data_IF_473896639058
#
_entry.id   IF_473896639058
#
_cell.length_a   1.000
_cell.length_b   1.000
_cell.length_c   1.000
_cell.angle_alpha   90.00
_cell.angle_beta   90.00
_cell.angle_gamma   90.00
#
_symmetry.space_group_name_H-M   'P 1'
#
loop_
_entity.id
_entity.type
_entity.pdbx_description
1 polymer ?
#
# COMPACT_ATOMS: atom_id res chain seq x y z
N UNK A 1 -3.27 17.19 15.37
CA UNK A 1 -3.12 15.84 14.48
C UNK A 1 -4.32 15.58 13.97
N UNK A 2 -4.46 14.14 13.62
CA UNK A 2 -5.61 13.52 12.90
C UNK A 2 -5.83 12.15 13.04
N UNK A 3 -6.61 11.37 13.65
CA UNK A 3 -6.54 10.12 14.01
C UNK A 3 -6.45 9.45 12.72
N UNK A 4 -5.75 8.55 12.39
CA UNK A 4 -5.32 7.20 12.02
C UNK A 4 -6.84 6.66 11.30
N UNK A 5 -7.55 6.13 12.37
CA UNK A 5 -8.75 5.62 12.59
C UNK A 5 -10.09 5.62 11.90
N UNK A 6 -10.32 7.17 12.47
CA UNK A 6 -11.87 7.91 12.67
C UNK A 6 -11.33 9.62 11.39
N UNK A 7 -9.93 9.87 11.21
CA UNK A 7 -10.15 11.17 10.57
C UNK A 7 -10.41 12.28 11.32
N UNK A 8 -10.61 12.22 12.89
CA UNK A 8 -11.04 13.51 13.13
C UNK A 8 -9.88 14.00 14.06
N UNK A 9 -10.15 15.31 13.87
CA UNK A 9 -9.20 16.32 14.19
C UNK A 9 -8.38 15.74 16.08
N UNK A 10 -7.25 15.81 16.64
CA UNK A 10 -7.00 15.57 17.60
C UNK A 10 -6.23 16.80 17.81
N UNK A 11 -6.60 16.78 19.00
CA UNK A 11 -5.69 18.50 19.69
C UNK A 11 -4.64 18.00 20.10
N UNK A 12 -3.31 18.85 20.80
CA UNK A 12 -1.90 18.58 21.25
C UNK A 12 -2.25 17.90 22.20
N UNK A 13 -1.23 16.89 22.66
CA UNK A 13 -1.62 15.80 24.08
C UNK A 13 -2.76 14.80 24.10
N UNK A 14 -3.44 15.01 23.16
CA UNK A 14 -4.40 13.37 23.60
C UNK A 14 -3.95 12.26 23.14
N UNK A 15 -3.56 11.23 24.28
CA UNK A 15 -3.08 9.80 24.02
C UNK A 15 -4.54 8.83 23.58
N UNK A 16 -5.83 9.41 23.38
CA UNK A 16 -6.60 8.77 22.46
C UNK A 16 -7.77 9.34 21.99
N UNK A 17 -8.79 9.08 21.02
CA UNK A 17 -8.81 9.66 20.50
C UNK A 17 -10.07 10.17 20.86
N UNK A 18 -11.46 10.80 21.02
CA UNK A 18 -12.59 11.46 21.32
C UNK A 18 -13.27 10.57 20.96
N UNK A 19 -13.28 10.46 19.77
CA UNK A 19 -14.69 10.19 18.68
C UNK A 19 -14.26 8.61 18.61
N UNK A 20 -13.61 7.91 18.48
CA UNK A 20 -13.22 6.30 17.68
C UNK A 20 -12.83 5.70 19.67
N UNK A 21 -11.75 6.37 20.24
CA UNK A 21 -11.41 5.81 21.35
C UNK A 21 -10.21 4.96 21.01
N UNK A 22 -9.51 5.18 19.50
CA UNK A 22 -8.40 4.54 18.96
C UNK A 22 -7.22 5.28 19.93
N UNK A 23 -6.19 4.38 20.33
CA UNK A 23 -4.99 4.86 20.78
C UNK A 23 -4.15 6.18 19.88
N UNK A 24 -3.73 7.28 20.19
CA UNK A 24 -3.03 7.90 19.43
C UNK A 24 -1.74 7.84 19.90
N UNK A 25 -1.04 6.53 19.23
CA UNK A 25 0.43 5.97 19.47
C UNK A 25 1.45 7.29 18.52
N UNK A 26 2.13 7.61 18.94
CA UNK A 26 3.40 8.54 18.98
C UNK A 26 4.77 7.32 19.33
N UNK A 27 4.71 6.60 18.41
CA UNK A 27 5.93 5.44 18.18
C UNK A 27 5.81 4.73 17.23
N UNK A 28 5.65 4.70 15.94
CA UNK A 28 6.11 4.36 14.93
C UNK A 28 7.77 4.36 14.51
N UNK A 29 8.00 3.10 15.01
CA UNK A 29 9.36 2.27 14.23
C UNK A 29 8.94 2.12 12.92
N UNK A 30 9.16 3.23 11.67
CA UNK A 30 9.52 3.25 10.74
C UNK A 30 9.62 1.81 9.72
N UNK A 31 9.25 0.37 9.90
CA UNK A 31 8.87 -0.92 8.81
C UNK A 31 8.47 -0.62 8.25
N UNK A 32 8.07 0.23 7.39
CA UNK A 32 7.62 0.48 6.12
C UNK A 32 7.93 0.56 4.84
N UNK A 33 9.46 0.78 5.31
CA UNK A 33 10.40 0.07 4.48
C UNK A 33 10.42 -1.15 3.96
N UNK A 34 10.97 -2.06 5.42
CA UNK A 34 11.14 -3.24 5.05
C UNK A 34 10.20 -4.15 5.22
N UNK A 35 8.72 -3.70 5.18
CA UNK A 35 7.23 -4.45 4.63
C UNK A 35 7.45 -4.46 3.52
N UNK A 36 7.62 -2.94 2.92
CA UNK A 36 7.76 -2.90 1.23
C UNK A 36 8.71 -3.86 0.85
N UNK A 37 10.04 -3.78 0.85
CA UNK A 37 10.75 -5.00 0.28
C UNK A 37 10.79 -6.31 0.61
N UNK A 38 10.01 -6.87 1.71
CA UNK A 38 9.31 -8.33 1.42
C UNK A 38 8.32 -8.44 0.76
N UNK A 39 7.23 -7.82 0.59
CA UNK A 39 6.20 -7.59 0.09
C UNK A 39 6.52 -7.60 -1.76
N UNK A 40 7.81 -7.43 -1.97
CA UNK A 40 8.18 -6.84 -3.67
C UNK A 40 8.87 -8.26 -4.01
N UNK A 41 9.46 -8.85 -2.50
CA UNK A 41 10.25 -10.30 -2.92
C UNK A 41 8.86 -11.25 -2.71
N UNK A 42 8.03 -11.14 -1.94
CA UNK A 42 6.92 -12.33 -2.04
C UNK A 42 5.82 -12.20 -3.16
N UNK A 43 5.68 -10.77 -3.74
CA UNK A 43 5.03 -10.84 -4.42
C UNK A 43 5.43 -10.91 -6.00
N UNK A 44 6.65 -10.57 -5.98
CA UNK A 44 7.31 -11.58 -7.65
C UNK A 44 7.17 -13.41 -7.63
N UNK A 45 6.68 -14.12 -6.25
CA UNK A 45 6.44 -14.98 -6.20
C UNK A 45 4.87 -15.47 -6.36
N UNK A 46 4.03 -14.90 -5.72
CA UNK A 46 2.51 -14.67 -5.70
C UNK A 46 1.79 -13.57 -6.13
N UNK A 47 2.78 -13.01 -7.29
CA UNK A 47 2.28 -12.15 -8.22
C UNK A 47 0.77 -12.09 -8.68
N UNK A 48 -0.06 -12.64 -8.79
CA UNK A 48 -1.56 -12.72 -9.00
C UNK A 48 -2.36 -12.16 -7.74
N UNK A 49 -1.75 -12.60 -6.11
CA UNK A 49 -2.24 -12.35 -5.16
C UNK A 49 -1.95 -11.19 -4.44
N UNK A 50 -0.59 -11.05 -4.65
CA UNK A 50 -0.42 -9.21 -4.32
C UNK A 50 -0.89 -8.40 -5.26
N UNK A 51 -1.25 -8.52 -6.25
CA UNK A 51 -2.01 -7.73 -7.46
C UNK A 51 -3.30 -7.14 -6.47
N UNK A 52 -3.86 -7.93 -6.22
CA UNK A 52 -5.37 -8.20 -5.73
C UNK A 52 -5.24 -7.40 -4.35
N UNK A 53 -3.97 -7.85 -3.51
CA UNK A 53 -4.36 -7.28 -2.18
C UNK A 53 -3.44 -5.59 -2.19
N UNK A 54 -2.92 -5.02 -2.99
CA UNK A 54 -2.12 -3.74 -3.53
C UNK A 54 -3.84 -2.99 -3.92
N UNK A 55 -4.70 -3.33 -4.38
CA UNK A 55 -5.68 -2.61 -5.09
C UNK A 55 -6.44 -2.07 -3.84
N UNK A 56 -6.26 -2.97 -2.69
CA UNK A 56 -7.66 -2.77 -1.58
C UNK A 56 -6.63 -1.73 -0.41
N UNK A 57 -5.25 -1.34 -0.66
CA UNK A 57 -4.71 -0.57 -0.17
C UNK A 57 -4.85 0.71 -0.81
N UNK A 58 -4.47 0.85 -1.58
CA UNK A 58 -5.50 2.18 -2.38
C UNK A 58 -6.61 2.74 -1.91
N UNK A 59 -7.47 2.29 -1.49
CA UNK A 59 -8.50 2.85 -1.23
C UNK A 59 -8.43 3.15 0.49
N UNK A 60 -7.50 2.85 1.25
CA UNK A 60 -7.27 3.16 2.50
C UNK A 60 -6.25 5.00 2.54
N UNK A 61 -4.93 4.88 1.36
CA UNK A 61 -4.36 5.96 0.94
C UNK A 61 -5.10 7.19 -0.11
N UNK A 62 -6.78 6.84 -0.03
CA UNK A 62 -7.56 7.64 -0.92
C UNK A 62 -8.10 8.48 0.44
N UNK A 63 -7.63 8.35 1.99
CA UNK A 63 -8.51 9.29 3.17
C UNK A 63 -7.42 9.88 3.15
N UNK A 64 -6.17 9.93 2.72
CA UNK A 64 -5.30 11.26 2.68
C UNK A 64 -5.61 12.05 1.70
N UNK A 65 -6.10 13.36 1.99
CA UNK A 65 -6.49 14.71 0.97
C UNK A 65 -5.04 15.00 0.25
N UNK A 66 -3.63 14.28 0.35
CA UNK A 66 -2.79 14.63 -0.86
C UNK A 66 -3.14 14.25 -1.85
N UNK A 67 -3.08 15.12 -3.33
CA UNK A 67 -2.95 14.86 -4.72
C UNK A 67 -2.11 14.49 -4.66
N UNK A 68 -0.55 14.50 -4.24
CA UNK A 68 0.72 13.62 -4.80
C UNK A 68 0.65 12.68 -4.44
N UNK A 69 0.03 12.01 -3.14
CA UNK A 69 -0.07 10.76 -2.93
C UNK A 69 -1.03 9.47 -3.55
N UNK A 70 -2.37 10.14 -4.30
CA UNK A 70 -3.06 9.31 -5.41
C UNK A 70 -2.53 9.61 -6.91
N UNK A 71 -1.52 10.14 -6.91
CA UNK A 71 -0.71 10.33 -8.19
C UNK A 71 0.36 9.57 -8.05
N UNK A 72 0.96 9.18 -7.00
CA UNK A 72 2.15 8.33 -6.92
C UNK A 72 1.57 6.90 -6.79
N UNK A 73 0.26 6.62 -5.70
CA UNK A 73 0.00 5.38 -5.89
C UNK A 73 -0.66 4.64 -6.96
N UNK A 74 -1.16 5.64 -7.94
CA UNK A 74 -1.87 5.29 -8.94
C UNK A 74 -1.09 4.93 -10.55
N UNK A 75 0.12 5.47 -10.27
CA UNK A 75 1.79 5.59 -10.60
C UNK A 75 1.97 4.10 -11.02
N UNK A 76 2.47 3.79 -9.22
CA UNK A 76 2.78 2.30 -9.20
C UNK A 76 2.08 1.76 -9.10
N UNK A 77 0.57 1.61 -9.03
CA UNK A 77 0.45 0.32 -9.63
C UNK A 77 0.30 0.32 -11.08
N UNK A 78 -0.35 1.48 -11.99
CA UNK A 78 -0.02 1.38 -13.09
C UNK A 78 1.30 0.70 -13.84
N UNK A 79 2.38 1.25 -13.21
CA UNK A 79 3.52 0.13 -13.71
C UNK A 79 3.68 -0.84 -13.28
N UNK A 80 3.25 -1.74 -11.84
CA UNK A 80 3.63 -2.84 -11.69
C UNK A 80 2.34 -3.64 -12.32
N UNK A 81 1.57 -2.79 -12.99
CA UNK A 81 0.77 -3.80 -13.87
C UNK A 81 1.15 -3.97 -15.04
N UNK A 82 2.28 -3.06 -15.67
CA UNK A 82 2.75 -3.01 -16.77
C UNK A 82 3.62 -4.25 -16.73
N UNK A 83 4.55 -4.36 -15.82
CA UNK A 83 5.27 -5.24 -15.28
C UNK A 83 5.38 -6.75 -15.33
N UNK A 84 4.06 -7.17 -14.49
CA UNK A 84 3.31 -8.21 -14.33
C UNK A 84 2.94 -9.04 -16.23
N UNK A 85 2.00 -7.85 -16.73
CA UNK A 85 1.89 -8.20 -18.16
C UNK A 85 3.16 -8.37 -19.23
N UNK A 86 4.19 -8.02 -18.78
CA UNK A 86 5.42 -8.24 -19.38
C UNK A 86 5.91 -9.84 -18.64
N UNK A 87 5.93 -9.95 -17.41
CA UNK A 87 6.80 -11.17 -17.07
C UNK A 87 5.48 -12.63 -17.43
N UNK A 88 4.72 -12.18 -17.83
CA UNK A 88 3.60 -13.14 -17.95
C UNK A 88 4.14 -13.78 -19.61
N UNK A 89 4.05 -12.58 -20.78
CA UNK A 89 4.32 -12.94 -22.08
C UNK A 89 5.63 -13.32 -21.68
N UNK A 90 6.93 -12.50 -21.25
CA UNK A 90 7.81 -13.56 -21.44
C UNK A 90 7.98 -15.07 -20.88
N UNK A 91 7.08 -15.12 -20.21
CA UNK A 91 6.90 -16.71 -19.36
C UNK A 91 6.31 -18.01 -20.63
N UNK A 92 5.13 -17.11 -21.21
CA UNK A 92 4.87 -17.39 -22.33
C UNK A 92 5.40 -17.72 -23.84
N UNK A 93 6.23 -16.82 -24.06
CA UNK A 93 7.24 -17.07 -25.01
C UNK A 93 8.33 -17.99 -24.59
N UNK A 94 8.54 -18.36 -23.71
CA UNK A 94 9.89 -19.32 -22.83
C UNK A 94 9.33 -20.68 -22.54
N UNK A 95 7.93 -20.46 -22.38
CA UNK A 95 7.38 -22.33 -22.31
C UNK A 95 6.89 -22.56 -23.54
N UNK A 96 7.11 -21.77 -24.86
CA UNK A 96 6.35 -22.40 -25.80
C UNK A 96 7.95 -23.49 -26.60
N UNK A 97 8.80 -24.02 -25.80
CA UNK A 97 9.77 -24.78 -26.04
C UNK A 97 9.85 -26.24 -24.92
N UNK A 98 9.24 -26.57 -24.99
CA UNK A 98 8.80 -28.10 -24.70
C UNK A 98 7.78 -28.76 -25.60
#
# INVERSE_FOLDING_TARGET
MYCFNCGERLDEGVTRCPKCGTYVSSNNKDYSVILGVFAILLGILLAPIAWFCGFIGLTHAYKYNNTLGKIINYIALFIGTMVFLFYIIILSSTGSCA
#
